data_IF_328193773627
#
_entry.id   IF_328193773627
#
_cell.length_a   1.000
_cell.length_b   1.000
_cell.length_c   1.000
_cell.angle_alpha   90.00
_cell.angle_beta   90.00
_cell.angle_gamma   90.00
#
_symmetry.space_group_name_H-M   'P 1'
#
loop_
_entity.id
_entity.type
_entity.pdbx_description
1 polymer ?
#
# COMPACT_ATOMS: atom_id res chain seq x y z
N UNK A 1 -8.20 21.07 -5.08
CA UNK A 1 -8.37 19.17 -4.55
C UNK A 1 -6.88 19.54 -5.12
N UNK A 2 -6.21 18.90 -4.02
CA UNK A 2 -4.58 18.54 -4.24
C UNK A 2 -3.99 17.57 -4.38
N UNK A 3 -4.42 16.80 -5.96
CA UNK A 3 -4.22 15.15 -6.45
C UNK A 3 -2.53 15.13 -6.39
N UNK A 4 -2.15 14.71 -5.28
CA UNK A 4 -0.79 13.89 -4.83
C UNK A 4 -0.03 12.74 -6.41
N UNK A 5 -1.81 12.08 -6.49
CA UNK A 5 -1.02 10.98 -8.13
C UNK A 5 -2.18 11.09 -8.54
N UNK A 6 -2.05 10.95 -9.94
CA UNK A 6 -2.72 11.17 -11.10
C UNK A 6 -2.75 10.08 -11.91
N UNK A 7 -3.29 8.75 -12.63
CA UNK A 7 -3.28 8.12 -13.36
C UNK A 7 -4.39 7.80 -14.80
N UNK A 8 -3.30 8.92 -15.58
CA UNK A 8 -4.47 8.98 -16.65
C UNK A 8 -4.72 7.61 -18.18
N UNK A 9 -5.22 7.12 -18.54
CA UNK A 9 -5.62 5.91 -19.24
C UNK A 9 -4.47 4.90 -19.51
N UNK A 10 -3.86 4.60 -18.14
CA UNK A 10 -2.90 3.74 -17.77
C UNK A 10 -3.58 2.36 -18.74
N UNK A 11 -2.44 1.49 -19.45
CA UNK A 11 -2.55 0.56 -20.08
C UNK A 11 -1.32 -0.28 -20.02
N UNK A 12 -1.68 -1.49 -20.18
CA UNK A 12 -0.37 -2.37 -20.07
C UNK A 12 -1.01 -3.88 -20.83
N UNK A 13 -0.13 -4.23 -21.69
CA UNK A 13 0.06 -5.34 -22.33
C UNK A 13 1.50 -6.15 -22.10
N UNK A 14 1.25 -7.38 -21.89
CA UNK A 14 2.84 -8.33 -22.23
C UNK A 14 3.04 -8.57 -23.19
N UNK A 15 3.97 -8.82 -23.75
CA UNK A 15 4.71 -10.04 -25.17
C UNK A 15 4.78 -10.82 -24.55
N UNK A 16 4.23 -11.84 -25.07
CA UNK A 16 5.01 -13.54 -24.87
C UNK A 16 5.14 -13.66 -26.09
N UNK A 17 6.12 -15.01 -26.08
CA UNK A 17 6.65 -15.55 -27.46
C UNK A 17 5.77 -15.91 -28.81
N UNK A 18 4.28 -15.80 -28.09
CA UNK A 18 3.42 -16.33 -28.90
C UNK A 18 2.15 -15.20 -28.60
N UNK A 19 1.96 -14.62 -27.88
CA UNK A 19 0.54 -13.50 -27.26
C UNK A 19 1.11 -12.38 -26.92
N UNK A 20 -0.05 -11.76 -27.27
CA UNK A 20 -0.03 -10.43 -26.18
C UNK A 20 -0.85 -10.71 -25.06
N UNK A 21 -0.81 -10.25 -24.11
CA UNK A 21 -1.61 -10.54 -22.79
C UNK A 21 -2.17 -9.18 -22.06
N UNK A 22 -2.62 -8.37 -22.47
CA UNK A 22 -3.35 -7.39 -21.88
C UNK A 22 -3.65 -7.31 -20.62
N UNK A 23 -3.33 -6.82 -19.42
CA UNK A 23 -3.27 -7.01 -18.38
C UNK A 23 -4.39 -5.79 -17.56
N UNK A 24 -3.99 -4.45 -18.14
CA UNK A 24 -4.60 -2.86 -18.00
C UNK A 24 -5.31 -2.49 -19.29
N UNK A 25 -6.56 -1.95 -18.92
CA UNK A 25 -6.74 -1.17 -19.76
C UNK A 25 -7.41 -0.36 -19.50
N UNK A 26 -6.89 0.92 -19.57
CA UNK A 26 -7.49 2.47 -19.70
C UNK A 26 -8.19 2.54 -18.40
N UNK A 27 -6.97 2.25 -17.20
CA UNK A 27 -7.11 2.99 -15.80
C UNK A 27 -7.01 4.32 -15.76
N UNK A 28 -8.04 5.08 -15.31
CA UNK A 28 -7.65 6.45 -14.53
C UNK A 28 -8.22 6.34 -13.42
N UNK A 29 -7.82 7.30 -12.38
CA UNK A 29 -8.19 7.94 -11.13
C UNK A 29 -7.00 8.80 -10.46
N UNK A 30 -7.10 9.38 -9.80
CA UNK A 30 -6.24 10.39 -8.72
C UNK A 30 -6.24 9.89 -7.34
N UNK A 31 -5.60 10.39 -6.36
CA UNK A 31 -5.43 10.27 -5.12
C UNK A 31 -5.38 11.44 -4.42
N UNK A 32 -5.85 12.31 -3.88
CA UNK A 32 -5.59 13.37 -2.90
C UNK A 32 -4.75 13.13 -1.70
N UNK A 33 -3.72 14.32 -1.25
CA UNK A 33 -3.06 14.43 -0.53
C UNK A 33 -3.52 13.88 1.59
N UNK A 34 -2.92 12.59 1.87
CA UNK A 34 -3.49 12.61 3.41
C UNK A 34 -4.79 11.55 2.61
N UNK A 35 -5.06 10.87 1.24
CA UNK A 35 -5.87 10.01 1.15
C UNK A 35 -4.99 8.54 1.55
N UNK A 36 -6.23 7.56 1.92
CA UNK A 36 -6.27 6.57 1.90
C UNK A 36 -6.50 5.57 0.93
N UNK A 37 -6.91 5.16 -0.09
CA UNK A 37 -7.34 4.72 -1.30
C UNK A 37 -6.65 2.88 -0.92
N UNK A 38 -7.94 2.49 -1.54
CA UNK A 38 -7.77 0.80 -1.68
C UNK A 38 -8.40 0.53 -3.03
N UNK A 39 -7.56 -0.79 -3.52
CA UNK A 39 -7.27 -1.08 -5.07
C UNK A 39 -7.89 -2.69 -4.46
N UNK A 40 -9.55 -3.34 -5.42
CA UNK A 40 -9.85 -4.06 -4.76
C UNK A 40 -10.23 -4.91 -5.80
N UNK A 41 -9.53 -5.80 -5.90
CA UNK A 41 -10.19 -6.87 -7.55
C UNK A 41 -9.66 -8.14 -7.54
N UNK A 42 -10.04 -9.54 -8.72
CA UNK A 42 -9.67 -10.52 -8.62
C UNK A 42 -8.38 -10.77 -8.30
N UNK A 43 -7.90 -12.28 -7.81
CA UNK A 43 -6.77 -12.52 -8.09
C UNK A 43 -6.43 -12.33 -9.58
N UNK A 44 -4.64 -11.77 -9.69
CA UNK A 44 -4.26 -12.20 -11.10
C UNK A 44 -5.14 -10.70 -12.17
N UNK A 45 -5.86 -9.85 -11.43
CA UNK A 45 -6.58 -8.96 -12.47
C UNK A 45 -5.59 -7.36 -12.87
N UNK A 46 -4.15 -7.58 -12.54
CA UNK A 46 -3.33 -6.46 -12.42
C UNK A 46 -2.78 -5.17 -11.17
N UNK A 47 -3.17 -5.43 -10.04
CA UNK A 47 -3.55 -4.66 -8.94
C UNK A 47 -1.99 -4.51 -8.74
N UNK A 48 -1.03 -5.33 -8.73
CA UNK A 48 0.24 -5.63 -8.19
C UNK A 48 1.14 -4.66 -8.94
N UNK A 49 0.63 -4.80 -10.34
CA UNK A 49 1.46 -4.14 -11.72
C UNK A 49 0.83 -2.73 -11.99
N UNK A 50 -0.49 -2.31 -11.10
CA UNK A 50 -0.67 -0.54 -11.45
C UNK A 50 0.44 -0.84 -10.03
N UNK A 51 0.50 -1.02 -8.95
CA UNK A 51 1.82 -0.22 -7.75
C UNK A 51 2.81 -0.43 -8.75
N UNK A 52 3.04 -1.19 -9.06
CA UNK A 52 5.19 -1.57 -9.95
C UNK A 52 4.33 -0.36 -10.61
N UNK A 53 3.69 0.07 -11.78
CA UNK A 53 3.55 1.29 -12.46
C UNK A 53 3.78 2.57 -11.78
N UNK A 54 2.81 2.86 -10.72
CA UNK A 54 3.20 3.85 -9.66
C UNK A 54 4.40 3.95 -9.00
N UNK A 55 5.43 3.06 -8.80
CA UNK A 55 6.74 3.18 -8.57
C UNK A 55 7.57 3.36 -9.66
N UNK A 56 7.37 3.45 -10.65
CA UNK A 56 7.80 3.25 -11.71
C UNK A 56 9.07 2.55 -11.99
N UNK A 57 8.73 1.06 -11.53
CA UNK A 57 9.42 0.27 -11.64
C UNK A 57 9.14 -0.84 -13.21
N UNK A 58 7.69 -0.63 -13.29
CA UNK A 58 7.16 -1.55 -14.73
C UNK A 58 6.65 0.34 -15.59
N UNK A 59 7.05 -0.03 -17.10
CA UNK A 59 6.85 1.35 -17.98
C UNK A 59 5.34 0.39 -18.28
N UNK A 60 4.18 1.53 -18.40
CA UNK A 60 2.67 0.85 -18.78
C UNK A 60 3.11 1.11 -20.80
N UNK A 61 1.94 0.82 -20.91
CA UNK A 61 2.24 0.64 -22.68
C UNK A 61 1.26 1.71 -23.24
N UNK A 62 0.72 2.71 -22.25
CA UNK A 62 -0.10 3.69 -22.61
C UNK A 62 -0.59 4.22 -21.54
N UNK A 63 -0.98 5.69 -21.64
CA UNK A 63 -1.59 6.58 -20.99
C UNK A 63 -0.71 7.57 -19.78
N UNK A 64 -0.27 8.47 -19.32
CA UNK A 64 0.55 9.03 -18.57
C UNK A 64 0.20 9.30 -16.85
N UNK A 65 1.49 9.09 -16.01
CA UNK A 65 1.06 9.19 -14.60
C UNK A 65 1.52 10.72 -14.28
N UNK A 66 1.26 11.56 -12.87
CA UNK A 66 1.65 12.25 -13.01
C UNK A 66 1.98 12.13 -11.34
N UNK A 67 2.73 12.54 -10.31
CA UNK A 67 2.97 12.55 -8.67
C UNK A 67 3.05 14.12 -8.73
N UNK A 68 2.17 14.90 -7.60
CA UNK A 68 2.39 16.54 -7.50
C UNK A 68 2.18 17.03 -8.73
N UNK A 69 1.19 16.87 -9.24
CA UNK A 69 1.20 17.44 -11.39
C UNK A 69 2.62 17.58 -12.08
N UNK A 70 3.34 16.67 -12.11
CA UNK A 70 4.78 16.26 -12.55
C UNK A 70 4.65 15.08 -13.32
N UNK A 71 5.03 14.61 -14.28
CA UNK A 71 5.71 13.26 -15.15
C UNK A 71 6.14 12.81 -14.18
N UNK A 72 6.19 11.56 -13.94
CA UNK A 72 6.50 10.05 -12.87
C UNK A 72 8.13 10.19 -13.63
N UNK A 73 8.96 10.59 -12.52
CA UNK A 73 10.36 10.56 -13.22
C UNK A 73 11.50 9.43 -12.15
N UNK A 74 11.77 8.55 -12.70
CA UNK A 74 12.79 7.91 -11.99
C UNK A 74 13.93 8.58 -10.75
N UNK A 75 14.01 8.47 -10.20
CA UNK A 75 14.53 8.78 -8.35
C UNK A 75 14.37 10.32 -8.28
N UNK A 76 13.13 11.20 -8.67
CA UNK A 76 12.69 12.40 -8.01
C UNK A 76 11.68 12.36 -7.35
N UNK A 77 10.85 11.17 -6.89
CA UNK A 77 9.68 11.08 -6.60
C UNK A 77 10.16 10.69 -4.89
N UNK A 78 9.55 10.87 -4.21
CA UNK A 78 9.73 9.71 -3.08
C UNK A 78 8.60 9.07 -2.69
N UNK A 79 8.27 7.84 -3.21
CA UNK A 79 7.87 6.82 -2.71
C UNK A 79 8.50 5.30 -1.90
N UNK A 80 7.24 5.37 -1.27
CA UNK A 80 7.37 3.93 0.04
C UNK A 80 6.97 2.72 -0.77
N UNK A 81 7.52 1.64 -1.05
CA UNK A 81 6.84 0.69 -1.48
C UNK A 81 7.56 -0.38 -0.38
N UNK A 82 6.35 -1.30 0.03
CA UNK A 82 5.73 -2.35 1.00
C UNK A 82 5.23 -3.47 0.05
N UNK A 83 6.14 -4.51 -0.30
CA UNK A 83 5.76 -5.53 -0.73
C UNK A 83 4.84 -6.49 0.02
N UNK A 84 4.35 -7.58 -0.42
CA UNK A 84 3.65 -8.72 0.28
C UNK A 84 4.06 -9.32 1.27
N UNK A 85 5.87 -9.59 1.23
CA UNK A 85 6.41 -10.09 2.01
C UNK A 85 7.14 -9.26 2.74
N UNK A 86 7.33 -9.24 3.85
CA UNK A 86 8.75 -7.82 4.73
C UNK A 86 9.79 -7.64 4.21
N UNK A 87 10.34 -8.93 3.51
CA UNK A 87 11.63 -8.55 2.27
C UNK A 87 12.61 -7.80 3.51
N UNK A 88 12.50 -8.06 4.75
CA UNK A 88 13.35 -7.69 5.57
C UNK A 88 14.69 -8.84 5.54
N UNK A 89 15.73 -8.05 5.55
CA UNK A 89 17.12 -9.18 5.05
C UNK A 89 17.58 -9.59 6.59
N UNK A 90 17.35 -11.04 6.46
CA UNK A 90 17.48 -11.76 7.36
C UNK A 90 19.23 -11.95 8.48
N UNK A 91 19.97 -11.47 7.47
CA UNK A 91 21.36 -11.25 8.19
C UNK A 91 21.66 -9.85 8.99
N UNK A 92 20.64 -9.14 8.48
CA UNK A 92 20.57 -7.72 9.42
C UNK A 92 19.90 -7.52 10.54
N UNK A 93 20.09 -6.54 11.61
CA UNK A 93 19.28 -6.51 12.53
C UNK A 93 17.65 -5.34 12.37
N UNK A 94 17.05 -5.60 13.17
CA UNK A 94 16.05 -4.93 12.71
C UNK A 94 16.43 -3.18 12.78
N UNK A 95 16.95 -2.75 13.60
CA UNK A 95 17.36 -1.32 13.21
C UNK A 95 18.68 -1.19 11.50
N UNK A 96 19.35 -2.13 11.26
CA UNK A 96 20.08 -2.00 10.24
C UNK A 96 19.07 -1.92 9.09
N UNK A 97 18.08 -2.87 9.38
CA UNK A 97 16.89 -2.76 8.19
C UNK A 97 16.11 -1.66 8.35
N UNK A 98 15.78 -0.95 8.83
CA UNK A 98 15.12 0.35 9.28
C UNK A 98 15.51 1.39 8.08
N UNK A 99 17.83 1.09 8.97
CA UNK A 99 18.34 2.43 8.15
C UNK A 99 18.81 1.69 6.69
N UNK A 100 18.18 1.52 5.88
CA UNK A 100 18.61 0.70 4.58
C UNK A 100 18.07 2.13 3.95
N UNK A 101 16.73 2.49 3.55
CA UNK A 101 16.87 3.34 2.66
C UNK A 101 17.46 4.76 2.57
N UNK A 102 17.86 5.04 4.23
CA UNK A 102 18.86 6.42 4.24
C UNK A 102 20.29 5.71 4.06
N UNK A 103 20.96 4.43 4.09
CA UNK A 103 22.00 3.63 3.48
C UNK A 103 22.18 3.85 2.08
N UNK A 104 20.81 3.54 1.31
CA UNK A 104 20.45 3.81 -0.59
C UNK A 104 20.68 5.14 -0.61
N UNK A 105 19.99 5.95 0.01
CA UNK A 105 20.54 7.82 -0.10
C UNK A 105 21.55 8.22 0.10
N UNK A 106 22.75 7.50 0.44
CA UNK A 106 23.61 8.02 1.31
C UNK A 106 23.10 9.23 2.63
N UNK A 107 22.57 9.33 3.33
CA UNK A 107 21.82 10.08 4.28
C UNK A 107 22.31 9.75 5.53
N UNK A 108 23.30 10.52 5.48
CA UNK A 108 24.26 10.34 6.90
C UNK A 108 24.00 11.14 8.48
N UNK A 109 22.71 11.93 7.98
CA UNK A 109 22.50 13.31 8.86
C UNK A 109 21.88 12.24 9.80
N UNK A 110 22.12 13.11 11.09
CA UNK A 110 21.69 11.84 12.63
C UNK A 110 20.47 12.46 12.82
N UNK A 111 20.09 13.49 12.31
CA UNK A 111 18.07 13.87 12.25
C UNK A 111 17.38 12.95 11.36
N UNK A 112 18.10 12.76 10.17
CA UNK A 112 17.28 10.91 9.50
C UNK A 112 17.12 9.69 10.69
N UNK A 113 18.37 9.53 10.96
CA UNK A 113 18.43 8.60 11.87
C UNK A 113 17.69 8.68 13.16
N UNK A 114 17.69 9.71 14.27
CA UNK A 114 16.92 10.26 14.93
C UNK A 114 15.14 9.88 14.79
N UNK A 115 14.58 10.41 13.74
CA UNK A 115 13.77 10.02 12.93
C UNK A 115 13.47 8.63 12.93
N UNK A 116 13.98 7.57 12.76
CA UNK A 116 13.93 5.97 12.33
C UNK A 116 13.87 5.64 14.44
N UNK A 117 15.07 5.92 14.55
CA UNK A 117 14.65 5.68 16.07
C UNK A 117 13.52 5.97 16.81
N UNK A 118 13.13 7.08 16.57
CA UNK A 118 11.95 7.47 17.14
C UNK A 118 10.62 6.86 16.63
N UNK A 119 10.46 6.65 15.34
CA UNK A 119 9.45 5.84 14.87
C UNK A 119 9.82 4.18 15.42
N UNK A 120 10.64 3.86 15.73
CA UNK A 120 11.08 2.49 16.41
C UNK A 120 10.96 2.09 17.80
N UNK A 121 10.83 3.31 18.47
CA UNK A 121 10.22 3.42 19.91
C UNK A 121 8.94 4.05 19.93
N UNK A 122 8.18 4.59 19.29
CA UNK A 122 6.71 5.17 19.47
C UNK A 122 6.11 3.65 18.88
N UNK A 123 6.86 2.98 18.35
CA UNK A 123 5.82 1.58 17.45
C UNK A 123 6.18 0.43 18.21
N UNK A 124 7.02 -0.09 19.24
CA UNK A 124 7.27 -0.52 20.23
C UNK A 124 8.13 -2.12 19.46
N UNK A 125 8.76 -1.23 18.72
CA UNK A 125 10.08 -2.02 18.34
C UNK A 125 11.92 -1.20 18.88
N UNK A 126 12.03 -0.88 19.64
CA UNK A 126 13.10 -0.23 20.78
C UNK A 126 13.64 -1.16 21.23
N UNK A 127 13.23 -2.20 22.03
CA UNK A 127 13.88 -3.34 22.81
C UNK A 127 14.21 -4.35 21.62
N UNK A 128 13.57 -4.60 20.55
CA UNK A 128 14.13 -4.85 19.71
C UNK A 128 14.82 -4.87 18.17
N UNK A 129 15.43 -3.51 18.67
CA UNK A 129 16.25 -3.35 17.59
C UNK A 129 17.58 -3.71 16.57
N UNK A 130 18.06 -4.48 17.78
CA UNK A 130 19.26 -5.40 17.86
C UNK A 130 18.90 -6.97 17.56
N UNK A 131 17.94 -7.30 17.06
CA UNK A 131 17.50 -8.59 17.30
C UNK A 131 17.66 -8.68 15.60
N UNK A 132 17.48 -9.99 15.36
CA UNK A 132 16.95 -10.23 13.19
C UNK A 132 16.09 -10.65 13.23
N UNK A 133 15.37 -10.52 11.75
CA UNK A 133 13.76 -10.77 11.58
C UNK A 133 13.20 -12.02 12.54
N UNK A 134 14.17 -12.73 12.33
CA UNK A 134 13.42 -14.66 12.38
C UNK A 134 13.30 -14.69 13.86
N UNK A 135 13.52 -13.37 15.26
CA UNK A 135 13.65 -13.30 16.53
C UNK A 135 12.14 -12.59 16.67
N UNK A 136 11.39 -12.38 15.20
CA UNK A 136 10.41 -11.18 16.12
C UNK A 136 9.06 -11.99 15.24
N UNK A 137 7.60 -11.92 15.99
CA UNK A 137 6.73 -12.14 15.56
C UNK A 137 6.18 -11.77 13.62
N UNK A 138 5.19 -12.31 13.42
CA UNK A 138 4.92 -11.79 12.14
C UNK A 138 4.40 -10.55 11.82
N UNK A 139 3.30 -9.72 12.85
CA UNK A 139 3.51 -8.57 13.24
C UNK A 139 4.37 -8.05 13.39
N UNK A 140 5.02 -7.96 14.17
CA UNK A 140 6.65 -7.16 14.41
C UNK A 140 7.24 -6.91 13.19
N UNK A 141 8.12 -7.99 12.34
CA UNK A 141 8.36 -7.89 10.99
C UNK A 141 7.69 -7.04 10.11
N UNK A 142 6.01 -7.03 9.97
CA UNK A 142 5.15 -6.17 9.46
C UNK A 142 5.69 -4.87 9.83
N UNK A 143 5.44 -4.42 11.00
CA UNK A 143 5.85 -2.75 11.54
C UNK A 143 7.29 -2.64 11.53
N UNK A 144 8.39 -3.27 11.16
CA UNK A 144 9.26 -3.18 11.00
C UNK A 144 9.88 -2.74 9.45
N UNK A 145 8.92 -3.35 8.43
CA UNK A 145 9.18 -3.35 7.17
C UNK A 145 7.94 -1.56 7.00
N UNK A 146 7.05 -1.42 7.21
CA UNK A 146 6.47 -0.11 7.10
C UNK A 146 7.42 1.12 7.60
N UNK A 147 7.95 0.68 8.70
CA UNK A 147 9.53 1.80 9.46
C UNK A 147 10.53 2.01 8.53
N UNK A 148 10.77 1.15 8.29
CA UNK A 148 11.72 0.84 6.69
C UNK A 148 11.14 1.69 5.74
N UNK A 149 9.69 1.57 5.16
CA UNK A 149 9.61 2.07 3.93
C UNK A 149 9.15 3.42 4.31
N UNK A 150 8.63 4.05 5.66
CA UNK A 150 8.70 5.20 6.07
C UNK A 150 9.84 6.00 6.00
N UNK A 151 11.27 5.53 6.38
CA UNK A 151 12.79 6.20 6.48
C UNK A 151 12.55 6.76 5.87
N UNK A 152 12.68 6.21 4.69
CA UNK A 152 12.93 7.59 3.76
C UNK A 152 12.12 8.94 3.72
N UNK A 153 10.91 8.95 4.70
CA UNK A 153 9.89 10.10 4.42
C UNK A 153 9.24 10.16 3.13
N UNK A 154 8.56 9.16 2.78
CA UNK A 154 7.94 9.22 1.42
C UNK A 154 6.59 9.99 1.49
N UNK A 155 6.30 10.59 -0.05
CA UNK A 155 5.45 11.33 0.05
C UNK A 155 4.04 10.54 -0.19
N UNK A 156 4.01 9.31 -0.68
CA UNK A 156 3.53 8.43 -1.08
C UNK A 156 3.92 6.98 -0.81
N UNK A 157 3.22 5.86 0.10
CA UNK A 157 2.81 4.66 0.28
C UNK A 157 1.94 4.10 -0.42
N UNK A 158 3.25 2.45 -1.22
CA UNK A 158 2.22 1.59 -1.66
C UNK A 158 2.19 0.33 -1.01
N UNK A 159 1.11 0.01 -0.83
CA UNK A 159 1.16 -1.49 0.43
C UNK A 159 0.37 -2.12 -0.92
N UNK A 160 1.34 -3.16 -0.83
CA UNK A 160 1.05 -4.91 -2.09
C UNK A 160 0.59 -5.33 -0.85
N UNK A 161 -0.66 -6.01 -0.94
CA UNK A 161 -1.28 -7.19 0.20
C UNK A 161 -0.43 -7.39 1.62
N UNK A 162 -0.10 -6.41 2.41
CA UNK A 162 0.87 -6.18 3.19
C UNK A 162 0.05 -7.47 4.47
N UNK A 163 -0.56 -7.52 4.92
CA UNK A 163 -1.57 -8.58 5.62
C UNK A 163 -1.53 -10.31 5.35
N UNK A 164 -1.31 -10.31 3.95
CA UNK A 164 -1.48 -11.96 4.16
C UNK A 164 -0.70 -12.71 3.70
N UNK A 165 0.45 -12.95 4.26
CA UNK A 165 1.19 -13.72 5.20
C UNK A 165 0.66 -13.92 6.51
N UNK A 166 -0.40 -13.70 7.03
CA UNK A 166 -1.11 -13.48 8.46
C UNK A 166 -1.86 -14.05 8.73
N UNK A 167 -1.96 -14.84 9.82
CA UNK A 167 -3.00 -15.49 10.59
C UNK A 167 -4.08 -14.25 11.23
N UNK A 168 -5.36 -15.06 10.89
CA UNK A 168 -6.70 -13.81 10.95
C UNK A 168 -6.37 -12.97 12.26
N UNK A 169 -6.17 -13.76 13.10
CA UNK A 169 -6.07 -12.64 14.32
C UNK A 169 -5.12 -11.56 14.74
N UNK A 170 -3.67 -11.74 14.13
CA UNK A 170 -2.61 -11.30 14.27
C UNK A 170 -2.62 -10.44 12.99
N UNK A 171 -3.12 -10.68 11.80
CA UNK A 171 -3.72 -9.49 10.81
C UNK A 171 -4.65 -8.46 11.28
N UNK A 172 -5.47 -8.95 12.06
CA UNK A 172 -6.26 -7.68 12.41
C UNK A 172 -5.64 -6.50 13.47
N UNK A 173 -4.80 -6.88 14.35
CA UNK A 173 -3.84 -6.43 15.28
C UNK A 173 -3.28 -5.23 14.44
N UNK A 174 -2.64 -5.95 13.32
CA UNK A 174 -1.46 -5.34 12.84
C UNK A 174 -2.03 -4.23 11.76
N UNK A 175 -3.00 -4.68 11.12
CA UNK A 175 -3.80 -3.96 10.35
C UNK A 175 -4.30 -2.48 10.84
N UNK A 176 -4.35 -2.58 12.64
CA UNK A 176 -4.86 -1.62 13.17
C UNK A 176 -3.88 -0.50 13.57
N UNK A 177 -2.46 -1.41 13.87
CA UNK A 177 -1.33 -0.83 13.96
C UNK A 177 -1.00 -0.20 12.79
N UNK A 178 -0.66 -0.78 11.98
CA UNK A 178 -0.44 -0.15 10.68
C UNK A 178 -1.06 0.93 10.15
N UNK A 179 -2.68 0.95 10.16
CA UNK A 179 -3.74 1.99 9.89
C UNK A 179 -2.73 3.18 10.92
N UNK A 180 -3.05 3.27 12.19
CA UNK A 180 -3.03 3.78 12.82
C UNK A 180 -1.14 5.18 13.28
N UNK A 181 -0.35 3.91 12.38
CA UNK A 181 0.93 4.43 12.19
C UNK A 181 0.87 5.42 10.79
N UNK A 182 0.40 4.99 10.06
CA UNK A 182 -0.16 5.62 8.39
C UNK A 182 -0.70 6.82 8.86
N UNK A 183 -1.67 6.56 9.34
CA UNK A 183 -2.86 8.03 10.07
C UNK A 183 -1.71 9.24 10.71
N UNK A 184 -1.33 8.76 12.07
CA UNK A 184 -0.47 9.23 12.89
C UNK A 184 0.70 10.48 11.63
N UNK A 185 1.02 9.80 11.06
CA UNK A 185 2.13 10.42 10.31
C UNK A 185 1.52 10.79 9.14
N UNK A 186 0.21 10.69 8.50
CA UNK A 186 -0.43 12.03 7.83
C UNK A 186 0.04 11.65 5.91
N UNK A 187 0.17 10.19 6.14
CA UNK A 187 0.71 9.73 4.59
C UNK A 187 -0.27 9.01 3.89
N UNK A 188 0.10 9.88 2.37
CA UNK A 188 -1.44 9.38 1.67
C UNK A 188 -0.51 7.87 1.24
N UNK A 189 -1.48 7.27 1.14
CA UNK A 189 -1.67 5.61 0.83
C UNK A 189 -2.43 4.96 0.22
N UNK A 190 -1.57 4.06 -1.45
CA UNK A 190 -2.80 3.32 -1.68
C UNK A 190 -2.26 2.01 -1.56
N UNK A 191 -3.53 1.07 -1.09
CA UNK A 191 -3.48 0.15 -0.91
C UNK A 191 -3.71 -1.16 -2.12
N UNK A 192 -3.05 -2.01 -2.09
CA UNK A 192 -3.60 -3.31 -3.13
C UNK A 192 -3.94 -4.61 -2.21
N UNK A 193 -5.35 -5.04 -1.90
CA UNK A 193 -5.70 -6.12 -1.24
C UNK A 193 -7.03 -6.82 -1.86
N UNK A 194 -6.64 -8.17 -1.77
CA UNK A 194 -8.02 -9.28 -1.82
C UNK A 194 -9.14 -9.27 -1.31
N UNK A 195 -8.65 -8.51 -0.06
CA UNK A 195 -9.86 -8.86 1.26
C UNK A 195 -10.42 -7.59 1.00
N UNK A 196 -12.02 -7.66 1.09
CA UNK A 196 -12.85 -6.32 1.24
C UNK A 196 -13.07 -5.78 2.81
N UNK A 197 -12.87 -6.93 3.79
CA UNK A 197 -12.78 -5.93 4.85
C UNK A 197 -11.89 -5.58 5.46
N UNK A 198 -10.52 -6.11 4.77
CA UNK A 198 -9.07 -4.93 5.11
C UNK A 198 -9.50 -3.22 4.02
N UNK A 199 -9.69 -3.50 2.86
CA UNK A 199 -10.10 -2.04 2.27
C UNK A 199 -11.46 -1.39 3.01
N UNK A 200 -12.66 -1.69 3.32
CA UNK A 200 -13.46 -0.99 4.16
C UNK A 200 -13.16 -0.56 5.44
N UNK A 201 -12.13 -1.51 5.95
CA UNK A 201 -12.01 -0.99 7.61
C UNK A 201 -10.65 0.23 7.58
N UNK A 202 -9.92 -0.03 6.21
CA UNK A 202 -8.95 1.00 6.50
C UNK A 202 -8.86 2.44 5.61
N UNK A 203 -9.73 2.12 4.46
CA UNK A 203 -9.43 3.28 3.25
C UNK A 203 -10.88 4.27 3.22
N UNK A 204 -10.48 5.64 2.47
CA UNK A 204 -11.62 6.99 2.60
C UNK A 204 -12.34 6.18 1.47
N UNK A 205 -11.64 5.40 0.09
CA UNK A 205 -12.26 5.24 -1.21
C UNK A 205 -11.77 3.72 -1.80
N UNK A 206 -12.62 3.08 -2.19
CA UNK A 206 -12.07 2.17 -2.91
C UNK A 206 -12.21 2.31 -4.07
N UNK A 207 -11.51 1.42 -4.46
CA UNK A 207 -11.11 1.43 -6.47
C UNK A 207 -11.82 -0.56 -7.03
N UNK A 208 -12.83 -0.53 -7.26
CA UNK A 208 -13.17 -1.70 -7.97
C UNK A 208 -12.72 -1.89 -9.08
N UNK A 209 -11.90 -3.44 -9.34
CA UNK A 209 -11.08 -3.95 -10.61
C UNK A 209 -11.93 -4.84 -11.21
N UNK A 210 -12.13 -5.37 -12.40
CA UNK A 210 -12.61 -6.31 -13.28
C UNK A 210 -11.36 -7.69 -13.55
N UNK A 211 -11.73 -7.97 -14.18
CA UNK A 211 -11.04 -9.21 -14.41
C UNK A 211 -10.27 -8.76 -15.54
N UNK A 212 -9.17 -9.60 -16.19
CA UNK A 212 -8.57 -8.79 -17.43
C UNK A 212 -9.42 -9.17 -18.21
N UNK A 213 -8.56 -8.13 -19.79
CA UNK A 213 -8.00 -7.03 -19.06
C UNK A 213 -8.60 -6.72 -18.46
N UNK A 214 -8.17 -5.44 -16.78
CA UNK A 214 -8.51 -4.73 -16.31
C UNK A 214 -9.11 -3.72 -16.24
N UNK A 215 -9.98 -3.50 -15.83
CA UNK A 215 -11.10 -1.91 -15.72
C UNK A 215 -11.08 -1.52 -14.65
N UNK A 216 -11.84 -0.44 -14.25
CA UNK A 216 -12.13 -0.08 -12.94
C UNK A 216 -13.81 0.00 -13.35
N UNK A 217 -14.06 -0.65 -12.26
CA UNK A 217 -15.77 -1.17 -12.30
C UNK A 217 -16.16 0.08 -11.57
N UNK A 218 -16.10 0.54 -10.29
CA UNK A 218 -16.19 1.83 -9.70
C UNK A 218 -15.59 1.84 -8.78
N UNK A 219 -15.96 3.46 -8.16
CA UNK A 219 -14.90 3.60 -7.46
C UNK A 219 -15.78 4.68 -6.49
N UNK A 220 -15.74 4.00 -5.10
CA UNK A 220 -16.64 4.19 -4.01
C UNK A 220 -15.75 5.23 -2.61
N UNK A 221 -16.69 6.53 -2.60
CA UNK A 221 -16.62 7.05 -0.99
C UNK A 221 -16.98 6.01 -0.09
N UNK A 222 -15.94 5.84 0.97
CA UNK A 222 -16.31 5.01 2.16
C UNK A 222 -16.74 5.77 3.17
N UNK A 223 -18.32 5.80 3.63
CA UNK A 223 -18.48 6.90 4.83
C UNK A 223 -18.26 6.03 6.13
N UNK A 224 -18.16 5.48 6.08
CA UNK A 224 -17.67 4.65 7.69
C UNK A 224 -16.42 6.08 8.33
N UNK A 225 -16.82 5.92 9.75
CA UNK A 225 -16.42 7.16 10.62
C UNK A 225 -14.19 6.34 10.45
N UNK A 226 -13.80 7.50 9.61
CA UNK A 226 -12.01 7.38 9.78
C UNK A 226 -11.20 7.51 10.87
N UNK A 227 -11.96 8.27 11.75
CA UNK A 227 -11.43 8.34 13.38
C UNK A 227 -11.46 7.41 14.18
N UNK A 228 -11.80 6.30 13.88
CA UNK A 228 -11.61 5.19 14.64
C UNK A 228 -10.76 4.09 13.64
N UNK A 229 -11.18 2.60 14.99
CA UNK A 229 -9.63 2.20 14.93
C UNK A 229 -10.21 1.18 13.62
N UNK A 230 -9.31 0.52 12.09
CA UNK A 230 -10.04 -0.62 11.42
C UNK A 230 -10.75 -1.53 12.37
N UNK A 231 -10.88 -2.04 13.33
CA UNK A 231 -11.25 -3.02 14.38
C UNK A 231 -12.78 -2.55 14.83
N UNK A 232 -12.63 -1.02 15.13
CA UNK A 232 -14.27 -0.61 15.55
C UNK A 232 -14.75 -0.37 14.26
N UNK A 233 -14.14 -0.23 12.91
CA UNK A 233 -14.92 0.33 11.73
C UNK A 233 -15.80 -0.98 11.46
N UNK A 234 -15.38 -2.22 11.52
CA UNK A 234 -16.18 -3.42 11.27
C UNK A 234 -17.05 -3.50 12.30
N UNK A 235 -17.31 -2.73 13.16
CA UNK A 235 -18.54 -2.63 14.01
C UNK A 235 -19.82 -1.50 13.67
N UNK A 236 -19.56 -1.14 12.83
CA UNK A 236 -20.65 -0.18 12.32
C UNK A 236 -21.17 -0.74 11.21
N UNK A 237 -22.75 -0.52 12.29
CA UNK A 237 -23.51 -1.33 11.18
C UNK A 237 -23.59 -1.20 10.00
N UNK A 238 -23.15 -0.26 8.60
CA UNK A 238 -23.10 0.00 7.48
C UNK A 238 -22.25 -0.93 6.77
N UNK A 239 -20.88 -1.16 7.41
CA UNK A 239 -19.91 -2.11 7.80
C UNK A 239 -20.42 -3.53 6.41
N UNK A 240 -21.25 -4.31 6.67
CA UNK A 240 -22.01 -5.36 6.91
C UNK A 240 -22.68 -5.37 4.98
N UNK A 241 -23.27 -3.80 5.21
CA UNK A 241 -24.09 -3.42 3.60
C UNK A 241 -22.89 -3.13 2.71
N UNK A 242 -21.87 -2.23 2.95
CA UNK A 242 -20.67 -1.82 2.06
C UNK A 242 -20.04 -3.58 1.69
N UNK A 243 -19.59 -4.34 2.62
CA UNK A 243 -19.12 -5.51 2.17
C UNK A 243 -20.10 -6.60 1.70
N UNK A 244 -20.95 -6.92 1.73
CA UNK A 244 -22.47 -7.25 0.92
C UNK A 244 -22.05 -6.49 -0.62
N UNK A 245 -22.52 -5.64 -0.75
CA UNK A 245 -22.28 -4.37 -2.06
C UNK A 245 -21.09 -4.94 -2.67
N UNK A 246 -19.65 -4.39 -2.47
CA UNK A 246 -18.06 -4.78 -3.08
C UNK A 246 -18.15 -6.09 -3.18
N UNK A 247 -18.59 -7.44 -2.56
CA UNK A 247 -18.66 -8.69 -2.59
C UNK A 247 -19.66 -8.79 -3.92
N UNK A 248 -20.90 -8.43 -4.05
CA UNK A 248 -21.59 -9.06 -5.26
C UNK A 248 -20.69 -8.33 -6.52
N UNK A 249 -20.09 -6.88 -6.10
CA UNK A 249 -19.71 -6.16 -7.77
C UNK A 249 -18.44 -7.20 -8.10
N UNK A 250 -17.57 -7.47 -7.03
CA UNK A 250 -16.18 -8.61 -7.43
C UNK A 250 -16.91 -10.14 -8.12
N UNK A 251 -18.30 -10.47 -7.28
CA UNK A 251 -18.53 -11.62 -7.73
C UNK A 251 -19.49 -11.97 -9.07
N UNK A 252 -20.04 -11.05 -9.32
CA UNK A 252 -21.29 -10.82 -9.94
C UNK A 252 -21.03 -10.23 -11.57
N UNK A 253 -19.63 -10.00 -12.05
CA UNK A 253 -19.33 -9.82 -13.16
C UNK A 253 -18.55 -11.20 -13.92
N UNK A 254 -19.55 -11.64 -14.70
CA UNK A 254 -19.25 -12.58 -15.72
C UNK A 254 -18.76 -11.72 -17.36
#
# INVERSE_FOLDING_TARGET
MNDILTLDKISLSYQTEKDEIRALESISFSVDEGEFVAIIGPSGCGKTSILSIIAGLLKPSGGEITIKGKPLEKGKTSIGYMLQKDELFPWRTIMENTYLPLEVKRDKSEKSKEKVNELLKKYGLWEFRKKHPRQLSGGMRQRAALIRTMASSPDLLLLDEPFSALDYQTRLTVCDDLYEIIRRENKTTVLVTHDISEALSTADRIIVLSKRPSKILNIHLIDLNKEVSPLKRREDPRFSKWFERLWRELNYEK
#
